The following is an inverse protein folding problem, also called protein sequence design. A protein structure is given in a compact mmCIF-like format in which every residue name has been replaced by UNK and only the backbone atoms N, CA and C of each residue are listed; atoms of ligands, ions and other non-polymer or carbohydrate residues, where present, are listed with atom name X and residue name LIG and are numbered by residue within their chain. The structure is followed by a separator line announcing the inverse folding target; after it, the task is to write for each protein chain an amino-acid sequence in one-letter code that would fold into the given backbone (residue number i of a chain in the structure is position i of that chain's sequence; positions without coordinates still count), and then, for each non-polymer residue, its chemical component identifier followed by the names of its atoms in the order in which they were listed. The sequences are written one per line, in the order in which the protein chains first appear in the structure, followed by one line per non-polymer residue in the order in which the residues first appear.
data_IF_935329838339
#
_entry.id   IF_935329838339
#
_cell.length_a   1.000
_cell.length_b   1.000
_cell.length_c   1.000
_cell.angle_alpha   90.00
_cell.angle_beta   90.00
_cell.angle_gamma   90.00
#
_symmetry.space_group_name_H-M   'P 1'
#
loop_
_entity.id
_entity.type
_entity.pdbx_description
1 polymer ?
#
# COMPACT_ATOMS: atom_id res chain seq x y z
N UNK A 1 -15.01 -4.24 8.91
CA UNK A 1 -14.96 -3.66 7.82
C UNK A 1 -15.45 -2.36 7.37
N UNK A 2 -16.84 -2.07 8.13
CA UNK A 2 -17.15 -0.72 8.82
C UNK A 2 -16.23 0.73 8.36
N UNK A 3 -15.07 0.03 9.02
CA UNK A 3 -13.80 1.25 9.20
C UNK A 3 -12.44 1.38 8.10
N UNK A 4 -13.19 0.23 7.24
CA UNK A 4 -12.12 0.26 5.82
C UNK A 4 -13.06 0.72 5.00
N UNK A 5 -12.39 1.97 4.27
CA UNK A 5 -13.34 2.46 3.05
C UNK A 5 -13.97 1.82 1.96
N UNK A 6 -12.62 0.89 1.45
CA UNK A 6 -12.89 0.44 0.67
C UNK A 6 -13.61 -1.45 0.95
N UNK A 7 -14.19 -1.27 2.13
CA UNK A 7 -15.04 -2.11 2.49
C UNK A 7 -15.01 -3.61 2.44
N UNK A 8 -13.65 -3.57 1.93
CA UNK A 8 -12.91 -5.40 2.38
C UNK A 8 -11.62 -5.27 3.18
N UNK A 9 -11.51 -6.76 3.42
CA UNK A 9 -9.70 -6.85 3.92
C UNK A 9 -8.93 -6.64 2.53
N UNK A 10 -7.53 -6.19 2.75
CA UNK A 10 -6.83 -6.24 2.04
C UNK A 10 -6.16 -7.55 2.11
N UNK A 11 -5.28 -8.13 0.82
CA UNK A 11 -4.72 -9.77 0.49
C UNK A 11 -3.41 -8.90 0.59
N UNK A 12 -2.53 -9.97 1.23
CA UNK A 12 -0.81 -10.15 1.08
C UNK A 12 -0.68 -9.63 -0.42
N UNK A 13 -1.05 -10.30 -1.61
CA UNK A 13 -0.54 -9.63 -2.80
C UNK A 13 -0.53 -8.06 -3.03
N UNK A 14 -1.69 -7.42 -2.50
CA UNK A 14 -1.81 -5.97 -2.43
C UNK A 14 -0.77 -5.22 -2.29
N UNK A 15 0.03 -5.78 -0.87
CA UNK A 15 1.33 -5.57 0.15
C UNK A 15 2.10 -5.62 -0.74
N UNK A 16 2.37 -6.61 -1.74
CA UNK A 16 3.42 -7.47 -2.51
C UNK A 16 3.44 -6.25 -4.12
N UNK A 17 2.09 -6.03 -4.10
CA UNK A 17 2.57 -5.02 -5.69
C UNK A 17 3.22 -3.94 -4.94
N UNK A 18 2.80 -3.45 -3.91
CA UNK A 18 3.32 -1.88 -3.64
C UNK A 18 4.87 -2.10 -3.00
N UNK A 19 5.39 -3.17 -2.49
CA UNK A 19 6.68 -3.09 -2.39
C UNK A 19 7.68 -3.25 -3.36
N UNK A 20 7.02 -4.28 -4.79
CA UNK A 20 7.41 -4.38 -6.21
C UNK A 20 7.75 -3.05 -6.58
N UNK A 21 6.62 -1.56 -6.39
CA UNK A 21 6.57 -0.43 -6.76
C UNK A 21 7.77 0.06 -6.18
N UNK A 22 8.17 0.26 -4.85
CA UNK A 22 8.61 0.62 -4.02
C UNK A 22 10.66 0.33 -4.13
N UNK A 23 10.55 -0.71 -4.77
CA UNK A 23 11.82 -1.47 -5.01
C UNK A 23 12.20 -1.83 -6.79
N UNK A 24 11.05 -0.39 -7.60
CA UNK A 24 11.57 -0.31 -9.16
C UNK A 24 12.39 0.86 -8.96
N UNK A 25 13.02 0.73 -10.30
CA UNK A 25 13.41 2.20 -10.81
C UNK A 25 12.35 3.66 -10.78
N UNK A 26 11.19 3.32 -10.82
CA UNK A 26 10.05 4.18 -10.48
C UNK A 26 9.90 4.93 -9.31
N UNK A 27 10.03 4.12 -8.37
CA UNK A 27 10.30 4.77 -7.35
C UNK A 27 11.70 5.18 -6.69
N UNK A 28 12.34 5.48 -7.74
CA UNK A 28 13.77 6.10 -7.76
C UNK A 28 13.95 7.49 -6.66
N UNK A 29 12.80 8.27 -6.84
CA UNK A 29 13.36 9.76 -5.98
C UNK A 29 12.23 9.60 -4.61
N UNK A 30 11.49 8.57 -4.28
CA UNK A 30 10.96 8.37 -3.23
C UNK A 30 11.91 7.76 -1.52
N UNK A 31 12.16 8.22 -1.09
CA UNK A 31 12.89 8.24 0.47
C UNK A 31 11.99 8.79 1.65
N UNK A 32 12.40 7.84 2.80
CA UNK A 32 12.26 8.78 3.83
C UNK A 32 10.53 8.69 4.51
N UNK A 33 9.57 7.68 3.42
CA UNK A 33 8.44 8.04 3.68
C UNK A 33 7.53 6.64 3.85
N UNK A 34 6.26 7.01 4.35
CA UNK A 34 5.73 5.48 4.68
C UNK A 34 4.34 5.36 3.72
N UNK A 35 4.40 4.49 3.03
CA UNK A 35 3.34 4.15 1.85
C UNK A 35 2.60 3.24 2.86
N UNK A 36 0.82 3.38 3.23
CA UNK A 36 0.08 2.63 3.85
C UNK A 36 -0.93 2.58 2.77
N UNK A 37 -0.90 0.68 2.80
CA UNK A 37 -1.41 -0.10 2.61
C UNK A 37 -2.52 -0.67 2.80
N UNK A 38 -3.86 0.16 3.05
CA UNK A 38 -4.51 -0.28 4.29
C UNK A 38 -6.37 -0.20 4.21
N UNK A 39 -6.06 -0.19 2.69
CA UNK A 39 -8.01 0.03 1.82
C UNK A 39 -8.58 1.78 2.51
N UNK A 40 -7.79 2.94 3.11
CA UNK A 40 -8.21 3.78 3.64
C UNK A 40 -8.72 4.03 4.83
N UNK A 41 -8.08 2.61 6.10
CA UNK A 41 -8.17 2.83 7.43
C UNK A 41 -7.59 3.65 8.33
N UNK A 42 -8.07 4.97 8.98
CA UNK A 42 -7.63 5.68 9.57
C UNK A 42 -8.71 6.77 10.40
#
# INVERSE_FOLDING_TARGET
LSQVPLGRMGSAQEVAWAVRFLVSDQAAYITGTTLHVNGGLY
#
